data_IF_261377528473
#
_entry.id   IF_261377528473
#
_cell.length_a   1.000
_cell.length_b   1.000
_cell.length_c   1.000
_cell.angle_alpha   90.00
_cell.angle_beta   90.00
_cell.angle_gamma   90.00
#
_symmetry.space_group_name_H-M   'P 1'
#
loop_
_entity.id
_entity.type
_entity.pdbx_description
1 polymer ?
#
# COMPACT_ATOMS: atom_id res chain seq x y z
N UNK A 1 -16.97 -11.25 2.59
CA UNK A 1 -16.40 -10.12 1.94
C UNK A 1 -15.21 -10.17 1.90
N UNK A 2 -14.58 -9.50 0.66
CA UNK A 2 -13.31 -9.40 -0.09
C UNK A 2 -12.42 -8.68 0.89
N UNK A 3 -11.03 -9.47 0.92
CA UNK A 3 -10.23 -8.12 1.32
C UNK A 3 -9.17 -7.92 0.29
N UNK A 4 -8.98 -7.07 -0.23
CA UNK A 4 -7.57 -6.93 -1.55
C UNK A 4 -6.71 -6.39 -0.61
N UNK A 5 -5.72 -6.92 -0.97
CA UNK A 5 -4.14 -6.15 -0.30
C UNK A 5 -2.96 -5.97 -1.04
N UNK A 6 -2.71 -4.70 -0.86
CA UNK A 6 -1.54 -4.33 -1.73
C UNK A 6 -0.21 -3.80 -0.73
N UNK A 7 1.07 -4.24 -1.74
CA UNK A 7 2.25 -4.32 -0.72
C UNK A 7 3.03 -2.97 -0.66
N UNK A 8 4.03 -2.61 -0.01
CA UNK A 8 4.31 -1.56 0.20
C UNK A 8 5.91 -2.01 -0.78
N UNK A 9 6.25 -0.85 -1.07
CA UNK A 9 7.83 -1.24 -1.68
C UNK A 9 8.32 -1.82 -1.61
N UNK A 10 9.07 -3.34 -2.62
CA UNK A 10 9.96 -4.37 -2.31
C UNK A 10 9.32 -5.43 -1.97
N UNK A 11 7.91 -5.41 -1.25
CA UNK A 11 7.13 -6.14 -0.34
C UNK A 11 6.07 -7.19 -1.56
N UNK A 12 5.83 -8.04 -1.30
CA UNK A 12 5.41 -9.23 -2.06
C UNK A 12 4.08 -9.14 -1.32
N UNK A 13 2.77 -9.84 -1.91
CA UNK A 13 1.87 -10.73 -1.83
C UNK A 13 1.84 -11.78 -0.52
N UNK A 14 2.95 -12.38 -0.59
CA UNK A 14 3.91 -13.31 0.80
C UNK A 14 3.50 -12.69 2.00
N UNK A 15 3.63 -11.29 2.06
CA UNK A 15 3.56 -10.92 2.70
C UNK A 15 2.50 -10.90 3.87
N UNK A 16 1.26 -10.54 3.00
CA UNK A 16 -0.06 -10.66 3.56
C UNK A 16 -0.46 -12.11 4.18
N UNK A 17 -0.32 -13.11 3.26
CA UNK A 17 -0.35 -14.39 2.88
C UNK A 17 -1.05 -15.12 4.43
N UNK A 18 0.28 -14.40 5.23
CA UNK A 18 0.43 -14.84 7.15
C UNK A 18 -1.11 -14.22 7.85
N UNK A 19 -2.17 -13.38 6.94
CA UNK A 19 -3.26 -12.59 7.61
C UNK A 19 -4.38 -13.62 7.66
N UNK A 20 -4.17 -14.61 7.09
CA UNK A 20 -5.21 -15.82 6.92
C UNK A 20 -5.41 -16.30 8.00
N UNK A 21 -4.37 -16.70 8.72
CA UNK A 21 -4.59 -17.23 10.19
C UNK A 21 -5.16 -16.47 11.19
N UNK A 22 -5.22 -14.87 11.17
CA UNK A 22 -5.91 -14.06 12.03
C UNK A 22 -7.38 -13.52 11.68
N UNK A 23 -7.65 -13.54 10.05
CA UNK A 23 -8.65 -12.95 10.41
C UNK A 23 -10.22 -14.27 10.21
N UNK A 24 -11.00 -13.75 10.17
CA UNK A 24 -12.35 -14.23 10.46
C UNK A 24 -12.56 -15.21 9.46
N UNK A 25 -13.11 -16.62 9.67
CA UNK A 25 -13.66 -17.00 8.09
C UNK A 25 -14.89 -15.91 7.41
N UNK A 26 -15.27 -15.34 7.65
CA UNK A 26 -16.35 -14.40 6.91
C UNK A 26 -15.31 -13.11 6.01
N UNK A 27 -14.19 -12.82 6.30
CA UNK A 27 -13.39 -12.14 5.30
C UNK A 27 -12.23 -13.30 4.61
N UNK A 28 -12.38 -13.09 3.19
CA UNK A 28 -11.48 -14.03 2.47
C UNK A 28 -10.87 -12.93 2.13
N UNK A 29 -9.25 -12.87 2.14
CA UNK A 29 -8.24 -12.44 1.88
C UNK A 29 -7.36 -12.77 0.58
N UNK A 30 -7.08 -11.61 -0.15
CA UNK A 30 -6.94 -11.49 -1.50
C UNK A 30 -5.62 -10.60 -1.66
N UNK A 31 -4.49 -11.43 -1.48
CA UNK A 31 -2.83 -10.48 -1.85
C UNK A 31 -3.14 -10.69 -3.35
N UNK A 32 -2.83 -9.14 -3.29
CA UNK A 32 -2.26 -8.83 -4.79
C UNK A 32 -0.98 -8.78 -4.94
N UNK A 33 0.03 -9.43 -5.83
CA UNK A 33 1.02 -9.76 -6.10
C UNK A 33 1.36 -8.66 -7.31
N UNK A 34 2.70 -7.88 -7.42
CA UNK A 34 3.19 -7.32 -8.03
C UNK A 34 4.24 -7.87 -9.25
N UNK A 35 4.21 -7.21 -10.28
CA UNK A 35 5.13 -7.87 -11.36
C UNK A 35 6.33 -7.69 -10.92
N UNK A 36 7.31 -8.90 -11.36
CA UNK A 36 9.01 -9.26 -10.60
C UNK A 36 9.18 -9.57 -9.63
N UNK A 37 7.96 -10.11 -8.82
CA UNK A 37 8.27 -10.69 -7.36
C UNK A 37 7.38 -11.94 -7.28
N UNK A 38 7.78 -12.92 -6.33
CA UNK A 38 6.65 -13.70 -5.51
C UNK A 38 6.76 -14.21 -6.52
N UNK A 39 5.26 -14.86 -6.81
CA UNK A 39 4.46 -15.58 -7.89
C UNK A 39 4.67 -15.32 -9.50
N UNK A 40 4.86 -13.95 -9.40
CA UNK A 40 4.83 -13.49 -10.73
C UNK A 40 7.10 -12.87 -11.23
N UNK A 41 7.92 -13.50 -10.21
CA UNK A 41 9.52 -13.29 -10.45
C UNK A 41 9.70 -12.94 -12.43
N UNK A 42 9.23 -13.86 -12.83
CA UNK A 42 9.39 -14.00 -14.45
C UNK A 42 8.81 -12.51 -15.09
N UNK A 43 8.30 -12.02 -14.53
CA UNK A 43 7.68 -10.95 -15.44
C UNK A 43 8.30 -9.61 -15.22
N UNK A 44 8.03 -8.71 -16.25
CA UNK A 44 9.27 -7.50 -15.97
C UNK A 44 8.30 -6.64 -15.00
N UNK A 45 9.58 -5.61 -14.26
CA UNK A 45 9.65 -4.63 -13.61
C UNK A 45 8.51 -3.10 -13.74
N UNK A 46 7.90 -2.53 -13.45
CA UNK A 46 6.89 -1.67 -13.86
C UNK A 46 7.87 -0.49 -14.05
N UNK A 47 7.69 0.51 -15.06
CA UNK A 47 8.29 1.69 -15.48
C UNK A 47 7.31 2.92 -15.81
N UNK A 48 6.38 2.90 -14.92
CA UNK A 48 6.11 4.05 -14.46
C UNK A 48 4.27 3.45 -13.40
N UNK A 49 4.08 4.18 -12.57
CA UNK A 49 3.34 4.21 -11.54
C UNK A 49 1.80 3.52 -12.47
N UNK A 50 1.14 4.18 -13.40
CA UNK A 50 0.25 3.71 -13.90
C UNK A 50 0.78 2.73 -14.42
N UNK A 51 1.51 1.67 -14.90
CA UNK A 51 1.28 0.27 -15.19
C UNK A 51 1.26 -0.41 -14.05
N UNK A 52 2.11 -0.06 -12.75
CA UNK A 52 1.49 -0.90 -11.35
C UNK A 52 -0.34 -0.83 -11.38
N UNK A 53 -0.48 -0.05 -11.38
CA UNK A 53 -2.21 0.33 -11.63
C UNK A 53 -2.94 -0.16 -12.20
N UNK A 54 -2.38 -0.06 -13.71
CA UNK A 54 -2.99 -1.01 -14.64
C UNK A 54 -3.15 -2.47 -14.45
N UNK A 55 -1.97 -3.06 -14.22
CA UNK A 55 -2.00 -4.50 -14.27
C UNK A 55 -2.23 -4.74 -12.81
N UNK A 56 -2.42 -4.03 -11.63
CA UNK A 56 -2.92 -4.73 -10.73
C UNK A 56 -4.30 -4.62 -10.56
N UNK A 57 -5.18 -3.83 -11.35
CA UNK A 57 -6.66 -3.68 -11.55
C UNK A 57 -7.14 -4.88 -12.60
N UNK A 58 -6.23 -5.42 -13.89
CA UNK A 58 -6.59 -6.40 -14.29
C UNK A 58 -6.30 -7.73 -13.90
N UNK A 59 -5.11 -7.36 -12.76
CA UNK A 59 -5.48 -8.83 -11.85
C UNK A 59 -7.04 -8.75 -10.44
N UNK A 60 -7.51 -7.84 -10.16
CA UNK A 60 -8.35 -7.22 -9.34
C UNK A 60 -9.65 -7.93 -9.67
N UNK A 61 -9.87 -7.46 -11.30
CA UNK A 61 -11.51 -7.35 -11.91
C UNK A 61 -11.53 -9.20 -12.25
N UNK A 62 -10.60 -9.91 -12.11
CA UNK A 62 -10.42 -10.69 -12.53
C UNK A 62 -11.23 -11.71 -11.15
N UNK A 63 -11.09 -11.21 -10.30
CA UNK A 63 -11.80 -11.26 -8.51
C UNK A 63 -12.55 -11.06 -8.60
N UNK A 64 -13.15 -10.07 -8.86
CA UNK A 64 -14.52 -9.41 -8.87
C UNK A 64 -15.91 -9.93 -9.02
N UNK A 65 -16.58 -10.10 -8.07
CA UNK A 65 -17.95 -10.53 -8.25
C UNK A 65 -18.66 -9.19 -8.25
N UNK A 66 -19.05 -8.96 -9.18
CA UNK A 66 -20.52 -7.16 -9.23
C UNK A 66 -21.25 -7.89 -8.06
N UNK A 67 -21.66 -8.77 -7.09
CA UNK A 67 -22.54 -8.87 -5.97
C UNK A 67 -22.02 -8.90 -4.58
N UNK A 68 -20.60 -8.98 -4.79
CA UNK A 68 -19.99 -9.46 -3.08
C UNK A 68 -19.64 -7.62 -2.81
N UNK A 69 -19.57 -7.45 -1.90
CA UNK A 69 -19.01 -6.02 -0.82
C UNK A 69 -17.62 -6.60 -0.89
N UNK A 70 -16.47 -5.73 -0.66
CA UNK A 70 -15.45 -5.64 -0.82
C UNK A 70 -15.01 -4.59 -0.38
N UNK A 71 -13.17 -4.72 0.46
CA UNK A 71 -12.41 -3.99 0.88
C UNK A 71 -10.89 -3.50 0.30
N UNK A 72 -10.09 -2.57 0.38
CA UNK A 72 -8.84 -2.70 -0.22
C UNK A 72 -7.96 -2.58 0.91
N UNK A 73 -7.30 -2.67 1.27
CA UNK A 73 -5.62 -2.66 2.02
C UNK A 73 -4.44 -2.11 1.16
N UNK A 74 -4.22 -0.90 1.24
CA UNK A 74 -2.66 -0.76 1.04
C UNK A 74 -2.16 -0.09 2.24
N UNK A 75 -0.24 -0.42 1.82
CA UNK A 75 0.73 0.39 2.89
C UNK A 75 1.66 0.73 2.07
N UNK A 76 2.15 2.24 2.45
CA UNK A 76 3.08 2.75 1.91
C UNK A 76 2.49 2.89 0.42
N UNK A 77 3.35 2.41 -0.06
CA UNK A 77 2.71 2.58 -2.12
C UNK A 77 1.69 1.61 -2.11
N UNK A 78 1.76 0.75 -1.49
CA UNK A 78 0.33 -0.14 -1.72
C UNK A 78 -1.09 0.97 -1.86
N UNK A 79 -1.04 1.84 -0.50
CA UNK A 79 -1.89 2.90 -0.09
C UNK A 79 -2.15 4.14 -1.18
N UNK A 80 -1.27 4.32 -2.02
CA UNK A 80 -1.24 5.40 -3.38
C UNK A 80 -1.84 4.44 -4.25
N UNK A 81 -1.25 3.07 -5.01
CA UNK A 81 -1.89 2.56 -5.54
C UNK A 81 -3.07 1.91 -5.57
N UNK A 82 -3.79 1.75 -3.80
CA UNK A 82 -5.05 1.54 -3.74
C UNK A 82 -6.60 2.76 -3.87
N UNK A 83 -5.66 4.09 -3.63
CA UNK A 83 -6.24 5.36 -4.53
C UNK A 83 -6.80 5.34 -5.96
N UNK A 84 -5.65 5.60 -6.23
CA UNK A 84 -5.64 5.25 -8.10
C UNK A 84 -6.14 4.27 -8.79
N UNK A 85 -6.45 2.75 -7.93
CA UNK A 85 -7.36 1.47 -8.29
C UNK A 85 -8.76 1.92 -7.96
N UNK A 86 -9.10 3.03 -6.79
CA UNK A 86 -10.38 2.97 -6.69
C UNK A 86 -10.72 3.93 -7.85
N UNK A 87 -10.17 4.55 -8.71
CA UNK A 87 -10.57 5.93 -9.12
C UNK A 87 -10.55 5.19 -10.78
N UNK A 88 -9.49 4.27 -11.05
CA UNK A 88 -9.69 3.50 -12.03
C UNK A 88 -11.04 2.39 -12.16
N UNK A 89 -11.30 1.74 -11.16
CA UNK A 89 -12.13 0.93 -10.91
C UNK A 89 -13.60 2.22 -11.22
N UNK A 90 -13.89 3.47 -11.18
CA UNK A 90 -14.78 4.24 -10.90
C UNK A 90 -14.70 4.57 -12.63
N UNK A 91 -13.67 4.93 -12.84
CA UNK A 91 -13.51 5.24 -14.16
C UNK A 91 -14.48 4.32 -15.44
N UNK A 92 -14.13 2.87 -15.10
CA UNK A 92 -14.33 1.65 -15.28
C UNK A 92 -15.71 1.31 -15.47
N UNK A 93 -16.85 1.74 -14.42
CA UNK A 93 -17.99 1.78 -14.44
C UNK A 93 -17.87 0.33 -13.52
N UNK A 94 -16.50 0.03 -12.33
CA UNK A 94 -17.23 -1.25 -11.97
C UNK A 94 -17.82 -1.09 -10.46
N UNK A 95 -17.73 -1.94 -10.25
CA UNK A 95 -18.15 -2.26 -8.59
C UNK A 95 -17.57 -1.46 -8.15
N UNK A 96 -17.60 -0.90 -6.56
CA UNK A 96 -16.70 0.15 -5.96
C UNK A 96 -16.76 -0.55 -4.32
N UNK A 97 -15.03 -0.32 -3.70
CA UNK A 97 -15.41 -1.12 -2.52
C UNK A 97 -15.87 -0.45 -1.33
N UNK A 98 -16.59 -1.17 -0.73
CA UNK A 98 -17.34 -0.68 0.46
C UNK A 98 -16.14 0.55 1.73
N UNK A 99 -15.23 -0.16 2.07
CA UNK A 99 -14.43 0.53 2.32
C UNK A 99 -12.74 0.45 1.63
N UNK A 100 -12.10 1.54 2.49
CA UNK A 100 -10.28 1.18 1.97
C UNK A 100 -9.53 2.18 3.24
N UNK A 101 -8.49 1.24 3.27
CA UNK A 101 -7.36 1.27 4.33
C UNK A 101 -6.39 1.85 3.82
N UNK A 102 -5.80 2.68 3.99
CA UNK A 102 -4.46 3.41 3.60
C UNK A 102 -3.77 3.73 4.91
N UNK A 103 -2.74 3.19 5.00
CA UNK A 103 -1.76 2.78 6.06
C UNK A 103 -0.25 2.97 5.82
N UNK A 104 0.44 3.86 6.56
CA UNK A 104 1.55 4.40 6.43
C UNK A 104 1.82 5.28 5.07
N UNK A 105 0.84 5.73 4.87
CA UNK A 105 1.08 7.08 3.72
C UNK A 105 0.17 8.67 4.41
N UNK A 106 0.76 9.30 3.63
CA UNK A 106 0.26 10.37 3.77
C UNK A 106 -1.18 10.69 2.40
N UNK A 107 -2.01 11.67 2.52
CA UNK A 107 -2.01 12.02 1.65
C UNK A 107 -2.14 12.10 -0.36
N UNK A 108 -2.55 11.58 -1.32
CA UNK A 108 -2.09 11.72 -2.38
C UNK A 108 -1.22 13.13 -2.73
N UNK A 109 -1.93 14.15 -2.73
CA UNK A 109 -1.25 15.38 -2.99
C UNK A 109 -0.34 15.96 -2.31
N UNK A 110 -0.03 15.34 -1.08
CA UNK A 110 1.19 16.08 -0.01
C UNK A 110 2.26 14.99 -1.11
N UNK A 111 3.63 15.63 -1.57
CA UNK A 111 4.59 15.24 -2.43
C UNK A 111 5.64 14.52 -1.25
N UNK A 112 5.55 13.44 -0.83
CA UNK A 112 6.37 12.90 0.21
C UNK A 112 7.91 13.19 -0.28
N UNK A 113 8.29 13.43 -1.46
CA UNK A 113 9.74 12.72 -1.98
C UNK A 113 9.56 13.69 -3.40
N UNK A 114 8.53 14.72 -3.03
CA UNK A 114 9.39 15.89 -4.53
C UNK A 114 9.12 16.90 -4.35
N UNK A 115 10.05 17.54 -2.82
CA UNK A 115 10.61 19.00 -2.43
C UNK A 115 11.79 18.78 -1.08
N UNK A 116 11.76 17.98 -0.25
CA UNK A 116 12.47 17.94 0.94
C UNK A 116 13.54 16.79 1.27
N UNK A 117 12.92 15.92 0.53
CA UNK A 117 13.59 14.54 1.07
C UNK A 117 14.97 13.77 -0.12
N UNK A 118 14.38 14.37 -1.46
CA UNK A 118 15.26 14.03 -2.68
C UNK A 118 14.62 12.72 -3.11
N UNK A 119 14.97 12.45 -4.20
CA UNK A 119 14.73 11.15 -5.01
C UNK A 119 15.71 10.52 -4.29
N UNK A 120 15.58 8.90 -3.76
CA UNK A 120 16.65 7.90 -3.53
C UNK A 120 16.77 6.72 -4.35
N UNK A 121 16.06 6.82 -5.33
CA UNK A 121 16.33 5.18 -6.74
C UNK A 121 17.38 5.59 -7.33
N UNK A 122 18.38 7.02 -7.41
CA UNK A 122 18.98 7.04 -8.53
C UNK A 122 20.57 6.91 -7.79
N UNK A 123 20.30 6.78 -6.07
CA UNK A 123 21.68 6.77 -5.13
C UNK A 123 22.80 5.43 -5.53
N UNK A 124 23.55 5.81 -5.57
CA UNK A 124 24.54 4.20 -5.33
C UNK A 124 24.35 3.04 -4.87
N UNK A 125 24.33 1.84 -4.53
CA UNK A 125 23.84 0.79 -3.83
C UNK A 125 24.09 0.87 -2.28
N UNK A 126 25.20 1.52 -1.95
CA UNK A 126 25.13 1.42 -0.75
C UNK A 126 24.88 2.63 0.49
N UNK A 127 24.63 4.04 -0.31
CA UNK A 127 23.84 4.90 -0.17
C UNK A 127 22.17 4.99 -0.28
N UNK A 128 22.12 3.90 -1.13
CA UNK A 128 20.51 3.60 -1.32
C UNK A 128 19.59 2.53 0.02
N UNK A 129 21.02 1.86 0.00
CA UNK A 129 20.42 1.01 1.74
C UNK A 129 20.80 1.70 2.52
N UNK A 130 21.38 2.58 2.84
CA UNK A 130 21.38 3.45 4.36
C UNK A 130 20.18 4.17 4.09
N UNK A 131 19.82 4.43 3.33
CA UNK A 131 18.23 5.40 3.40
C UNK A 131 17.18 4.21 3.30
N UNK A 132 17.22 2.71 2.86
CA UNK A 132 16.66 2.36 2.95
C UNK A 132 16.26 1.89 4.72
N UNK A 133 17.65 1.68 5.23
CA UNK A 133 17.52 1.40 6.97
C UNK A 133 16.86 2.22 7.69
N UNK A 134 16.41 3.51 7.43
CA UNK A 134 15.69 4.96 7.94
C UNK A 134 14.52 4.30 7.98
N UNK A 135 13.86 3.64 6.92
CA UNK A 135 12.37 3.26 6.94
C UNK A 135 12.07 1.98 7.98
N UNK A 136 12.99 1.01 8.89
CA UNK A 136 12.80 0.40 9.38
C UNK A 136 12.31 -0.94 8.72
N UNK A 137 12.06 -0.66 7.78
CA UNK A 137 12.04 -2.40 6.98
C UNK A 137 12.85 -3.34 6.76
N UNK A 138 14.08 -3.47 6.96
CA UNK A 138 14.74 -4.40 6.02
C UNK A 138 15.30 -5.01 7.87
N UNK A 139 14.83 -6.40 7.48
CA UNK A 139 15.42 -6.98 8.61
C UNK A 139 17.02 -7.21 8.66
N UNK A 140 17.55 -7.73 10.27
CA UNK A 140 19.46 -7.64 9.96
C UNK A 140 19.09 -8.96 9.30
N UNK A 141 18.69 -10.42 8.98
CA UNK A 141 18.93 -11.34 7.97
C UNK A 141 18.91 -10.54 6.60
N UNK A 142 17.98 -10.24 6.33
CA UNK A 142 18.24 -9.30 5.24
C UNK A 142 19.82 -8.16 4.39
N UNK A 143 19.59 -7.25 5.49
CA UNK A 143 20.92 -6.82 5.40
C UNK A 143 22.48 -7.33 5.82
N UNK A 144 22.22 -8.79 6.40
CA UNK A 144 23.36 -9.78 6.68
C UNK A 144 23.58 -10.29 4.69
N UNK A 145 22.76 -10.53 4.12
CA UNK A 145 22.81 -11.58 3.68
C UNK A 145 22.83 -10.37 1.38
N UNK A 146 24.19 -10.83 0.84
CA UNK A 146 24.40 -9.80 -0.14
C UNK A 146 23.97 -10.48 -1.22
N UNK A 147 23.43 -11.87 -1.09
CA UNK A 147 22.57 -12.38 -2.05
C UNK A 147 21.02 -12.33 -1.97
N UNK A 148 20.95 -11.83 -1.39
CA UNK A 148 18.85 -11.35 -0.95
C UNK A 148 19.01 -9.93 -1.22
N UNK A 149 20.56 -9.36 -0.97
CA UNK A 149 20.47 -7.82 -1.45
C UNK A 149 20.16 -7.58 -3.11
N UNK A 150 21.13 -8.43 -3.67
CA UNK A 150 21.23 -8.44 -5.47
C UNK A 150 20.22 -8.85 -5.70
N UNK A 151 19.46 -9.56 -5.15
CA UNK A 151 17.89 -10.41 -5.75
C UNK A 151 17.29 -9.34 -5.71
N UNK A 152 16.79 -8.86 -4.52
CA UNK A 152 15.63 -8.01 -4.33
C UNK A 152 15.92 -6.37 -4.42
N UNK A 153 16.94 -5.76 -4.55
CA UNK A 153 17.74 -4.36 -4.79
C UNK A 153 17.06 -3.81 -6.37
N UNK A 154 16.78 -4.74 -7.13
CA UNK A 154 16.49 -3.98 -8.15
C UNK A 154 14.82 -3.98 -8.03
N UNK A 155 14.31 -5.32 -7.68
CA UNK A 155 13.00 -4.48 -7.35
C UNK A 155 12.58 -3.51 -6.27
N UNK A 156 13.79 -3.11 -5.47
CA UNK A 156 13.05 -2.12 -4.45
C UNK A 156 13.32 -0.74 -4.84
N UNK A 157 14.20 -0.49 -6.25
CA UNK A 157 14.60 0.46 -6.51
C UNK A 157 13.59 1.22 -7.68
N UNK A 158 13.24 -0.33 -8.28
CA UNK A 158 12.02 -0.50 -9.55
C UNK A 158 10.99 0.36 -8.56
N UNK A 159 10.54 -0.08 -7.44
CA UNK A 159 9.20 0.32 -6.61
C UNK A 159 9.45 2.04 -6.60
N UNK A 160 10.72 1.92 -6.04
CA UNK A 160 10.88 3.55 -5.37
C UNK A 160 11.11 4.49 -6.63
N UNK A 161 11.55 4.23 -7.65
CA UNK A 161 11.46 4.76 -8.82
C UNK A 161 9.82 5.21 -9.45
N UNK A 162 9.26 4.05 -9.46
CA UNK A 162 7.62 4.56 -9.68
C UNK A 162 7.47 5.75 -8.92
N UNK A 163 7.29 5.23 -7.44
CA UNK A 163 6.83 5.79 -6.59
C UNK A 163 7.49 7.91 -5.98
N UNK A 164 8.72 8.05 -6.66
CA UNK A 164 9.05 9.13 -6.53
C UNK A 164 8.67 9.88 -7.67
N UNK A 165 8.32 9.17 -9.02
CA UNK A 165 8.17 9.76 -9.60
C UNK A 165 6.26 9.60 -10.31
N UNK A 166 5.98 9.43 -9.30
CA UNK A 166 4.38 9.58 -8.73
C UNK A 166 4.03 11.01 -9.15
N UNK A 167 2.50 11.39 -9.90
CA UNK A 167 2.51 12.65 -10.48
C UNK A 167 0.89 12.82 -10.16
N UNK A 168 0.53 13.51 -8.86
CA UNK A 168 -0.26 13.66 -8.50
C UNK A 168 -1.36 14.55 -9.58
N UNK A 169 -2.47 14.45 -9.68
CA UNK A 169 -3.27 14.82 -10.71
C UNK A 169 -4.83 15.67 -9.69
N UNK A 170 -4.81 16.94 -9.68
CA UNK A 170 -5.91 17.62 -8.79
C UNK A 170 -6.85 17.53 -9.52
N UNK A 171 -8.35 17.97 -8.59
CA UNK A 171 -9.64 18.22 -9.01
C UNK A 171 -9.94 16.08 -9.24
N UNK A 172 -9.64 15.54 -8.71
CA UNK A 172 -10.35 14.53 -8.61
C UNK A 172 -11.70 14.34 -7.53
N UNK A 173 -12.39 13.60 -8.24
CA UNK A 173 -13.76 12.98 -7.20
C UNK A 173 -13.32 12.54 -6.01
N UNK A 174 -13.87 13.05 -4.82
CA UNK A 174 -13.83 12.11 -3.94
C UNK A 174 -14.87 10.97 -3.81
N UNK A 175 -13.81 9.56 -2.71
CA UNK A 175 -14.40 8.50 -2.63
C UNK A 175 -15.96 8.77 -2.34
N UNK A 176 -16.44 7.41 -2.40
CA UNK A 176 -18.06 7.18 -2.17
C UNK A 176 -17.92 6.06 -1.00
N UNK A 177 -16.78 6.08 -0.52
CA UNK A 177 -16.78 4.62 0.40
C UNK A 177 -16.04 5.17 1.80
N UNK A 178 -16.09 4.67 2.75
CA UNK A 178 -15.82 4.83 4.49
C UNK A 178 -14.14 4.48 4.18
N UNK A 179 -13.22 5.26 4.86
CA UNK A 179 -11.80 5.28 4.90
C UNK A 179 -11.44 5.52 6.45
N UNK A 180 -10.19 4.63 6.36
CA UNK A 180 -9.35 4.46 7.64
C UNK A 180 -7.87 4.87 7.45
N UNK A 181 -7.28 5.51 8.03
CA UNK A 181 -5.93 5.83 7.86
C UNK A 181 -5.69 5.54 9.04
N UNK A 182 -4.42 4.27 8.85
CA UNK A 182 -3.76 3.75 9.76
C UNK A 182 -2.19 4.21 9.47
N UNK A 183 -1.89 4.92 10.75
CA UNK A 183 -0.66 5.42 10.65
C UNK A 183 0.46 5.19 12.73
N UNK A 184 1.81 4.87 12.40
CA UNK A 184 2.70 4.29 13.33
C UNK A 184 3.21 5.80 13.35
N UNK A 185 2.94 5.87 15.48
CA UNK A 185 3.24 7.19 16.04
C UNK A 185 4.83 7.47 15.64
N UNK A 186 5.80 7.00 15.76
CA UNK A 186 7.03 7.22 15.19
C UNK A 186 7.68 7.33 13.84
N UNK A 187 6.02 7.42 12.72
CA UNK A 187 6.73 6.92 11.48
C UNK A 187 7.09 8.47 11.07
N UNK A 188 7.74 8.80 9.57
CA UNK A 188 7.96 9.31 8.95
C UNK A 188 7.18 11.03 8.36
N UNK A 189 5.90 10.05 8.67
CA UNK A 189 4.49 10.94 8.09
C UNK A 189 4.08 12.12 8.90
N UNK A 190 3.60 13.27 8.49
CA UNK A 190 3.17 14.23 9.39
C UNK A 190 2.32 14.36 9.99
N UNK A 191 1.49 14.37 10.80
CA UNK A 191 0.02 14.66 11.74
C UNK A 191 -1.18 14.86 10.48
N UNK A 192 0.03 16.26 9.75
CA UNK A 192 -1.15 17.31 8.99
C UNK A 192 -1.38 16.29 7.84
N UNK A 193 -0.57 15.75 7.05
CA UNK A 193 -0.55 14.58 6.05
C UNK A 193 -1.69 13.43 6.45
N UNK A 194 -1.22 13.00 7.53
CA UNK A 194 -2.45 11.92 7.51
C UNK A 194 -3.72 12.48 7.58
N UNK A 195 -4.08 13.89 8.45
CA UNK A 195 -5.26 14.42 8.21
C UNK A 195 -5.43 14.93 7.12
N UNK A 196 -5.20 15.12 6.36
CA UNK A 196 -5.06 15.67 4.98
C UNK A 196 -6.30 14.60 4.12
N UNK A 197 -5.72 13.18 4.28
CA UNK A 197 -7.17 12.44 3.75
C UNK A 197 -8.69 12.43 3.68
N UNK A 198 -9.31 13.47 5.00
CA UNK A 198 -10.72 13.45 5.33
C UNK A 198 -11.09 14.32 4.15
N UNK A 199 -10.17 15.10 3.52
CA UNK A 199 -10.26 15.73 1.91
C UNK A 199 -10.77 15.12 0.58
N UNK A 200 -10.67 13.16 0.54
CA UNK A 200 -10.24 12.78 -0.15
C UNK A 200 -11.73 11.66 -0.21
N UNK A 201 -12.57 12.02 0.69
CA UNK A 201 -13.90 10.76 0.80
C UNK A 201 -15.15 11.70 0.99
N UNK A 202 -16.12 11.36 0.52
CA UNK A 202 -17.37 12.35 1.11
C UNK A 202 -17.86 10.93 1.99
N UNK A 203 -17.73 10.36 2.46
CA UNK A 203 -18.05 9.14 3.57
C UNK A 203 -17.45 9.59 5.44
N UNK A 204 -17.38 8.37 6.14
CA UNK A 204 -16.37 8.76 7.07
C UNK A 204 -14.73 9.06 6.80
N UNK A 205 -13.87 9.42 7.43
CA UNK A 205 -12.50 9.25 7.26
C UNK A 205 -12.38 9.19 9.05
N UNK A 206 -11.67 7.79 9.34
CA UNK A 206 -11.16 7.68 10.67
C UNK A 206 -9.35 7.40 10.38
N UNK A 207 -9.12 8.12 11.84
CA UNK A 207 -7.32 7.62 11.79
C UNK A 207 -7.83 7.22 13.10
N UNK A 208 -6.20 5.96 12.92
CA UNK A 208 -5.62 5.07 13.84
C UNK A 208 -4.36 5.09 14.52
N UNK A 209 -3.97 5.55 15.25
CA UNK A 209 -2.27 5.81 15.52
C UNK A 209 -2.29 4.05 15.87
N UNK A 210 -1.16 3.46 15.69
CA UNK A 210 -0.41 2.38 16.93
C UNK A 210 0.82 2.99 16.93
N UNK A 211 1.51 1.95 18.06
CA UNK A 211 2.89 2.27 18.44
C UNK A 211 4.05 1.64 17.56
N UNK A 212 5.25 2.33 16.68
CA UNK A 212 6.44 1.86 15.80
C UNK A 212 6.51 3.01 15.12
N UNK A 213 7.30 2.65 13.91
CA UNK A 213 7.72 3.61 12.87
C UNK A 213 6.37 2.92 11.42
N UNK A 214 7.51 2.77 10.42
CA UNK A 214 6.47 2.57 9.35
C UNK A 214 6.16 1.52 8.85
N UNK A 215 6.70 0.37 9.77
CA UNK A 215 6.19 -0.85 9.94
C UNK A 215 5.42 -0.97 10.75
N UNK A 216 4.92 -0.26 11.36
CA UNK A 216 3.87 -0.70 12.81
C UNK A 216 3.18 -1.62 12.67
N UNK A 217 2.75 -1.60 10.67
CA UNK A 217 1.54 -2.76 11.16
C UNK A 217 2.41 -4.33 10.93
N UNK A 218 3.36 -4.49 11.12
CA UNK A 218 3.94 -5.78 11.52
C UNK A 218 4.20 -5.73 13.03
N UNK A 219 4.54 -4.76 13.56
CA UNK A 219 4.79 -5.03 15.53
C UNK A 219 3.40 -5.10 16.01
N UNK A 220 2.28 -4.46 15.04
CA UNK A 220 0.65 -4.76 16.22
C UNK A 220 -0.50 -5.59 14.97
N UNK A 221 0.14 -6.73 14.27
CA UNK A 221 -0.66 -7.17 13.65
C UNK A 221 -2.25 -7.61 14.09
N UNK A 222 -2.07 -8.08 15.18
CA UNK A 222 -3.53 -8.26 16.12
C UNK A 222 -4.32 -7.31 15.96
N UNK A 223 -3.77 -6.28 16.21
CA UNK A 223 -5.01 -4.93 16.80
C UNK A 223 -5.15 -4.55 15.44
N UNK A 224 -3.93 -4.84 14.17
CA UNK A 224 -4.41 -4.20 12.96
C UNK A 224 -5.49 -4.99 11.81
N UNK A 225 -5.65 -6.03 12.43
CA UNK A 225 -6.43 -7.36 11.98
C UNK A 225 -8.17 -7.01 12.75
N UNK A 226 -7.50 -6.63 14.14
CA UNK A 226 -8.86 -6.10 14.92
C UNK A 226 -9.93 -4.76 14.58
N UNK A 227 -9.03 -4.13 14.07
CA UNK A 227 -9.45 -3.02 13.34
C UNK A 227 -10.45 -2.87 12.43
N UNK A 228 -9.45 -3.89 11.44
CA UNK A 228 -10.22 -4.32 9.85
C UNK A 228 -11.45 -4.86 10.03
N UNK A 229 -11.34 -5.91 11.18
CA UNK A 229 -12.70 -7.26 11.35
C UNK A 229 -14.01 -6.33 12.16
N UNK A 230 -13.26 -5.14 12.46
CA UNK A 230 -14.29 -4.02 13.23
C UNK A 230 -14.81 -3.72 12.26
N UNK A 231 -14.24 -2.70 11.78
CA UNK A 231 -14.82 -1.73 10.42
C UNK A 231 -15.17 -2.35 9.55
N UNK A 232 -15.18 -3.20 8.93
CA UNK A 232 -15.80 -4.39 8.37
C UNK A 232 -17.16 -5.31 8.69
N UNK A 233 -17.45 -5.22 9.78
CA UNK A 233 -18.57 -5.92 10.50
C UNK A 233 -20.00 -4.91 10.32
N UNK A 234 -19.23 -3.38 10.51
CA UNK A 234 -20.40 -2.57 10.62
C UNK A 234 -21.19 -2.43 9.26
N UNK A 235 -20.86 -2.91 8.37
CA UNK A 235 -21.22 -2.71 6.79
C UNK A 235 -22.42 -3.80 6.63
#
# INVERSE_FOLDING_TARGET
MKLFCIPYAGGSATYYSRWRSYLSKEIKLIPLELSGRGARFGEPLYSSFQDAVDDLYECMIKRLDDREPYAIFGHSMGALIAYELYLKLKENQKHLPIHIFFSGREAPHTNLFGSSKGHINHLPDNQFLEELKKYNGLTEEFLNNSELIELFMPIIRADFFIVENYQYKPDREKLNCSITILNGSQDYITKAGVQAWEKYTKCTCDVVNFEGSHFFVEQNLDKVIDLIQHRLKIH
#
